data_IF_965235624069
#
_entry.id   IF_965235624069
#
_cell.length_a   1.000
_cell.length_b   1.000
_cell.length_c   1.000
_cell.angle_alpha   90.00
_cell.angle_beta   90.00
_cell.angle_gamma   90.00
#
_symmetry.space_group_name_H-M   'P 1'
#
loop_
_entity.id
_entity.type
_entity.pdbx_description
1 polymer ?
#
# COMPACT_ATOMS: atom_id res chain seq x y z
N UNK A 1 -18.80 -21.25 4.15
CA UNK A 1 -17.76 -21.45 2.93
C UNK A 1 -16.71 -20.58 3.71
N UNK A 2 -15.58 -20.99 3.61
CA UNK A 2 -14.57 -19.97 4.50
C UNK A 2 -14.08 -18.54 3.38
N UNK A 3 -14.67 -17.87 3.76
CA UNK A 3 -14.20 -16.49 2.47
C UNK A 3 -12.81 -16.44 2.71
N UNK A 4 -12.61 -16.13 1.13
CA UNK A 4 -10.88 -16.09 0.42
C UNK A 4 -10.59 -15.07 1.48
N UNK A 5 -9.25 -14.84 2.63
CA UNK A 5 -8.70 -13.98 3.24
C UNK A 5 -9.07 -12.15 2.15
N UNK A 6 -10.16 -11.60 2.86
CA UNK A 6 -9.45 -10.62 2.15
C UNK A 6 -8.59 -9.58 3.11
N UNK A 7 -7.47 -9.67 2.03
CA UNK A 7 -6.24 -9.07 2.58
C UNK A 7 -6.20 -7.46 1.96
N UNK A 8 -6.96 -6.68 3.26
CA UNK A 8 -7.10 -5.44 3.39
C UNK A 8 -5.60 -4.93 3.59
N UNK A 9 -5.05 -4.48 2.25
CA UNK A 9 -3.73 -3.71 2.20
C UNK A 9 -4.19 -2.36 2.59
N UNK A 10 -3.49 -1.45 3.77
CA UNK A 10 -3.74 -0.05 3.49
C UNK A 10 -2.35 0.88 3.08
N UNK A 11 -3.35 1.92 1.83
CA UNK A 11 -2.42 2.55 1.47
C UNK A 11 -1.41 3.50 2.35
N UNK A 12 0.18 3.16 2.08
CA UNK A 12 0.99 3.73 3.34
C UNK A 12 1.10 5.48 3.03
N UNK A 13 0.34 6.23 1.69
CA UNK A 13 0.28 7.22 1.58
C UNK A 13 -0.62 8.03 2.61
N UNK A 14 -1.87 7.69 1.91
CA UNK A 14 -2.88 8.16 2.68
C UNK A 14 -3.80 7.03 3.66
N UNK A 15 -3.19 6.22 4.01
CA UNK A 15 -3.77 5.23 4.90
C UNK A 15 -5.38 4.83 4.60
N UNK A 16 -5.73 4.86 3.68
CA UNK A 16 -6.89 4.27 3.16
C UNK A 16 -6.64 3.03 2.85
N UNK A 17 -7.98 2.39 3.59
CA UNK A 17 -8.05 0.58 2.80
C UNK A 17 -8.61 0.49 1.52
N UNK A 18 -7.71 -0.58 1.37
CA UNK A 18 -7.67 -0.89 -0.17
C UNK A 18 -7.84 -2.32 -0.29
N UNK A 19 -9.53 -2.18 -0.37
CA UNK A 19 -10.46 -3.82 -0.66
C UNK A 19 -9.21 -4.79 -1.77
N UNK A 20 -9.69 -5.83 -1.55
CA UNK A 20 -8.96 -6.69 -2.16
C UNK A 20 -9.48 -7.59 -3.82
N UNK A 21 -9.53 -6.20 -4.70
CA UNK A 21 -10.30 -6.27 -5.35
C UNK A 21 -8.87 -6.36 -6.25
N UNK A 22 -9.09 -6.43 -8.21
CA UNK A 22 -7.86 -6.46 -8.95
C UNK A 22 -7.22 -4.81 -8.65
N UNK A 23 -6.57 -4.74 -7.96
CA UNK A 23 -5.92 -3.77 -7.86
C UNK A 23 -4.51 -3.45 -8.34
N UNK A 24 -4.18 -2.94 -9.32
CA UNK A 24 -3.78 -2.88 -10.21
C UNK A 24 -2.68 -2.01 -9.85
N UNK A 25 -2.14 -1.04 -8.89
CA UNK A 25 -1.57 -0.02 -8.52
C UNK A 25 -0.49 -1.05 -7.73
N UNK A 26 0.93 -1.10 -7.96
CA UNK A 26 1.36 -2.31 -6.62
C UNK A 26 2.99 -1.35 -6.57
N UNK A 27 3.77 -1.21 -6.00
CA UNK A 27 5.27 -0.87 -6.08
C UNK A 27 5.71 -1.87 -4.92
N UNK A 28 6.88 -2.42 -5.51
CA UNK A 28 7.82 -3.15 -4.63
C UNK A 28 9.59 -2.17 -4.16
N UNK A 29 9.40 -2.01 -2.78
CA UNK A 29 10.74 -1.48 -1.58
C UNK A 29 11.03 -2.16 -0.99
N UNK A 30 12.29 -2.92 -0.78
CA UNK A 30 13.04 -3.37 -0.25
C UNK A 30 12.42 -4.84 -0.01
N UNK A 31 12.19 -5.54 -0.75
CA UNK A 31 11.54 -6.96 -1.08
C UNK A 31 9.89 -6.76 -0.39
N UNK A 32 9.43 -6.09 -0.12
CA UNK A 32 8.04 -5.82 0.17
C UNK A 32 7.18 -4.87 -1.02
N UNK A 33 6.28 -5.45 -1.29
CA UNK A 33 5.12 -5.55 -2.24
C UNK A 33 3.90 -4.33 -1.23
N UNK A 34 3.99 -2.93 -1.85
CA UNK A 34 2.99 -1.93 -1.37
C UNK A 34 2.12 -1.67 -2.37
N UNK A 35 0.70 -1.32 -1.87
CA UNK A 35 -0.38 -1.18 -3.23
C UNK A 35 -1.18 0.32 -2.28
N UNK A 36 -1.46 0.79 -3.68
CA UNK A 36 -1.86 2.08 -3.66
C UNK A 36 -3.29 2.20 -3.99
N UNK A 37 -4.06 3.02 -3.52
CA UNK A 37 -5.68 3.21 -4.09
C UNK A 37 -5.62 4.20 -4.97
N UNK A 38 -4.65 4.89 -4.92
CA UNK A 38 -4.16 5.63 -6.86
C UNK A 38 -3.13 5.82 -7.14
N UNK A 39 -2.77 5.94 -8.97
CA UNK A 39 -1.40 6.50 -9.45
C UNK A 39 -0.72 7.57 -8.27
N UNK A 40 -1.53 9.12 -7.83
CA UNK A 40 -0.71 9.88 -7.10
C UNK A 40 -0.21 9.51 -6.13
N UNK A 41 -1.17 8.08 -5.34
CA UNK A 41 -0.23 7.75 -3.87
C UNK A 41 0.97 6.56 -4.64
N UNK A 42 0.90 5.95 -5.24
CA UNK A 42 2.31 5.12 -5.62
C UNK A 42 3.02 5.69 -6.16
N UNK A 43 3.20 7.45 -7.22
CA UNK A 43 4.22 7.95 -7.41
C UNK A 43 4.23 8.38 -6.29
N UNK A 44 4.05 9.01 -5.11
CA UNK A 44 4.16 9.81 -3.93
C UNK A 44 5.13 8.75 -3.54
N UNK A 45 4.73 7.76 -3.24
CA UNK A 45 5.84 6.32 -2.27
C UNK A 45 6.90 6.07 -3.41
N UNK A 46 6.92 6.00 -4.96
CA UNK A 46 7.87 6.24 -5.28
C UNK A 46 9.06 7.05 -5.06
N UNK A 47 8.93 8.28 -4.57
CA UNK A 47 9.72 10.00 -4.63
C UNK A 47 10.42 9.58 -3.29
N UNK A 48 9.57 8.84 -2.40
CA UNK A 48 10.29 8.95 -0.84
C UNK A 48 9.49 7.68 -0.43
N UNK A 49 9.99 6.72 -0.54
CA UNK A 49 8.97 5.31 0.13
C UNK A 49 9.46 5.32 1.70
N UNK A 50 10.36 5.60 2.33
CA UNK A 50 11.12 5.41 3.72
C UNK A 50 10.28 6.65 4.54
N UNK A 51 9.97 8.25 3.49
CA UNK A 51 8.98 8.99 4.19
C UNK A 51 7.71 8.20 4.94
N UNK A 52 7.10 7.55 3.90
CA UNK A 52 5.40 6.79 3.71
C UNK A 52 5.57 5.45 4.94
N UNK A 53 6.95 4.75 4.92
CA UNK A 53 7.28 3.56 5.71
C UNK A 53 8.28 3.48 6.94
N UNK A 54 8.32 4.97 7.05
CA UNK A 54 8.47 5.36 8.70
C UNK A 54 7.24 4.77 9.38
N UNK A 55 7.31 4.00 10.71
CA UNK A 55 6.58 4.07 11.71
C UNK A 55 6.31 4.81 12.71
N UNK A 56 5.17 6.03 12.96
CA UNK A 56 5.36 6.94 13.74
C UNK A 56 5.89 6.12 15.22
N UNK A 57 6.83 6.14 15.81
CA UNK A 57 6.65 5.64 17.53
C UNK A 57 8.23 4.90 17.81
N UNK A 58 9.03 5.86 17.51
CA UNK A 58 9.58 6.22 18.89
C UNK A 58 9.25 6.57 20.09
#
# INVERSE_FOLDING_TARGET
MKDPVSQRTSDPVCGMRIDSGPVRLVSTHKGRTYYFCAAPCQRSFEKDPEKYLRPKGL
#
